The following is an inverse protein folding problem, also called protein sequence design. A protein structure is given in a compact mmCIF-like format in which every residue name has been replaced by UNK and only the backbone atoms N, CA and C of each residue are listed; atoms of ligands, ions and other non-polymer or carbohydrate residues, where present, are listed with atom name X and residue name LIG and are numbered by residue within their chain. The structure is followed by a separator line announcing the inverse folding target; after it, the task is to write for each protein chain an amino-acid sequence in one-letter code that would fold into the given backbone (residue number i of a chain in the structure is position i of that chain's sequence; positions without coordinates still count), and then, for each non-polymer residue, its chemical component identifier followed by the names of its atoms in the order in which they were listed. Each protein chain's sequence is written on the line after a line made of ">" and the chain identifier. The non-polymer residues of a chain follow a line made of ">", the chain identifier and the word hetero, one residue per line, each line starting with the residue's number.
data_IF_362565924766
#
_entry.id   IF_362565924766
#
_cell.length_a   1.000
_cell.length_b   1.000
_cell.length_c   1.000
_cell.angle_alpha   90.00
_cell.angle_beta   90.00
_cell.angle_gamma   90.00
#
_symmetry.space_group_name_H-M   'P 1'
#
loop_
_entity.id
_entity.type
_entity.pdbx_description
1 polymer ?
#
# COMPACT_ATOMS: atom_id res chain seq x y z
N UNK A 1 8.33 8.54 -7.62
CA UNK A 1 7.57 7.33 -8.11
C UNK A 1 6.49 8.07 -8.09
N UNK A 2 5.46 8.31 -6.93
CA UNK A 2 4.21 8.95 -6.70
C UNK A 2 3.97 10.10 -7.82
N UNK A 3 4.40 11.31 -7.46
CA UNK A 3 4.11 12.46 -8.30
C UNK A 3 4.21 11.98 -9.75
N UNK A 4 5.47 11.33 -10.31
CA UNK A 4 5.47 10.57 -11.79
C UNK A 4 4.34 10.13 -11.92
N UNK A 5 3.57 8.73 -11.23
CA UNK A 5 2.44 8.33 -11.88
C UNK A 5 1.15 9.19 -11.51
N UNK A 6 1.11 10.32 -10.99
CA UNK A 6 -0.31 11.43 -11.24
C UNK A 6 0.39 12.16 -11.99
N UNK A 7 1.01 12.67 -12.77
CA UNK A 7 1.45 13.13 -13.98
C UNK A 7 0.67 12.37 -14.86
N UNK A 8 1.93 11.40 -15.23
CA UNK A 8 1.23 10.30 -16.35
C UNK A 8 -0.20 9.63 -16.50
N UNK A 9 -1.23 9.87 -15.18
CA UNK A 9 -2.39 9.68 -15.24
C UNK A 9 -2.94 10.44 -15.80
N UNK A 10 -2.74 11.77 -16.00
CA UNK A 10 -3.41 12.96 -16.32
C UNK A 10 -3.50 13.05 -18.12
N UNK A 11 -2.01 12.07 -18.49
CA UNK A 11 -1.73 11.96 -19.98
C UNK A 11 -2.17 10.52 -20.70
N UNK A 12 -2.52 9.37 -19.50
CA UNK A 12 -2.73 8.47 -20.02
C UNK A 12 -4.54 8.19 -19.68
N UNK A 13 -5.40 8.79 -20.42
CA UNK A 13 -6.43 8.05 -20.22
C UNK A 13 -6.64 6.60 -20.51
N UNK A 14 -6.70 6.18 -19.13
CA UNK A 14 -7.11 4.66 -19.17
C UNK A 14 -8.34 4.80 -19.43
N UNK A 15 -8.95 4.55 -20.79
CA UNK A 15 -10.36 4.35 -20.99
C UNK A 15 -11.10 2.91 -20.95
N UNK A 16 -12.17 3.58 -19.76
CA UNK A 16 -12.63 2.68 -18.82
C UNK A 16 -13.45 1.79 -19.72
N UNK A 17 -12.91 1.21 -20.75
CA UNK A 17 -13.51 0.20 -21.34
C UNK A 17 -14.73 -0.75 -20.25
N UNK A 18 -15.69 -0.24 -20.61
CA UNK A 18 -16.73 -0.64 -19.85
C UNK A 18 -16.71 -2.16 -19.36
N UNK A 19 -17.00 -1.95 -17.80
CA UNK A 19 -17.63 -3.04 -16.72
C UNK A 19 -18.61 -1.95 -15.66
N UNK A 20 -19.85 -1.61 -16.14
CA UNK A 20 -20.71 -1.32 -14.99
C UNK A 20 -21.16 -2.52 -14.59
N UNK A 21 -20.69 -3.36 -14.59
CA UNK A 21 -21.35 -5.23 -14.43
C UNK A 21 -21.80 -4.61 -12.68
N UNK A 22 -23.23 -4.69 -12.59
CA UNK A 22 -23.82 -4.23 -11.18
C UNK A 22 -23.00 -5.35 -10.54
N UNK A 23 -22.26 -3.85 -9.53
CA UNK A 23 -21.31 -4.16 -8.31
C UNK A 23 -22.41 -4.40 -7.13
N UNK A 24 -22.88 -5.21 -6.66
CA UNK A 24 -23.22 -5.42 -5.51
C UNK A 24 -22.98 -4.46 -4.15
N UNK A 25 -23.45 -3.71 -3.47
CA UNK A 25 -23.38 -2.62 -2.68
C UNK A 25 -22.25 -3.08 -1.60
N UNK A 26 -22.29 -4.70 -1.70
CA UNK A 26 -20.87 -5.05 -0.07
C UNK A 26 -19.36 -5.15 -1.10
N UNK A 27 -19.75 -5.18 -2.24
CA UNK A 27 -18.18 -5.86 -2.84
C UNK A 27 -17.65 -4.38 -3.12
N UNK A 28 -18.73 -2.87 -3.35
CA UNK A 28 -18.29 -1.54 -3.69
C UNK A 28 -17.43 -1.11 -2.04
N UNK A 29 -18.30 -1.57 -1.40
CA UNK A 29 -18.24 -1.18 0.58
C UNK A 29 -16.44 -2.42 0.52
N UNK A 30 -16.21 -3.23 0.34
CA UNK A 30 -15.03 -4.37 0.78
C UNK A 30 -14.06 -3.27 -0.30
N UNK A 31 -14.04 -2.77 -1.90
CA UNK A 31 -12.99 -2.26 -2.34
C UNK A 31 -12.71 -1.26 -1.67
N UNK A 32 -13.61 -0.43 -1.23
CA UNK A 32 -13.17 1.49 -0.48
C UNK A 32 -12.49 0.67 0.70
N UNK A 33 -12.91 0.07 1.89
CA UNK A 33 -12.23 -0.61 3.02
C UNK A 33 -10.80 -0.80 2.07
N UNK A 34 -10.48 -2.14 1.68
CA UNK A 34 -8.87 -2.65 1.28
C UNK A 34 -8.17 -0.92 0.36
N UNK A 35 -8.86 -0.43 -0.50
CA UNK A 35 -8.12 0.75 -0.92
C UNK A 35 -7.77 1.79 0.05
N UNK A 36 -8.49 2.05 1.03
CA UNK A 36 -8.32 2.93 2.18
C UNK A 36 -7.29 2.64 3.14
N UNK A 37 -7.22 1.26 3.27
CA UNK A 37 -6.30 0.67 4.36
C UNK A 37 -5.53 0.82 3.07
N UNK A 38 -5.00 0.02 2.09
CA UNK A 38 -3.71 0.42 1.28
C UNK A 38 -2.79 1.69 1.34
N UNK A 39 -3.85 2.54 0.83
CA UNK A 39 -3.58 4.16 1.09
C UNK A 39 -2.46 4.00 2.45
N UNK A 40 -3.12 4.17 3.65
CA UNK A 40 -3.08 4.19 5.30
C UNK A 40 -1.58 3.45 5.22
N UNK A 41 -1.58 2.25 5.33
CA UNK A 41 -0.54 1.30 4.96
C UNK A 41 0.35 1.90 4.17
N UNK A 42 0.96 2.04 2.99
CA UNK A 42 1.26 2.78 2.14
C UNK A 42 2.30 3.66 3.20
N UNK A 43 1.80 4.76 4.04
CA UNK A 43 2.10 6.08 4.59
C UNK A 43 2.78 5.60 6.04
N UNK A 44 2.07 4.68 6.57
CA UNK A 44 2.41 3.76 7.53
C UNK A 44 3.93 3.51 7.79
N UNK A 45 4.07 2.64 6.51
CA UNK A 45 4.94 1.63 6.46
C UNK A 45 6.10 2.41 6.39
N UNK A 46 7.02 3.22 5.61
CA UNK A 46 7.95 4.37 5.54
C UNK A 46 8.20 5.63 6.62
N UNK A 47 6.91 5.84 7.36
CA UNK A 47 7.31 6.35 8.86
C UNK A 47 7.90 5.47 9.93
N UNK A 48 7.01 4.27 9.81
CA UNK A 48 7.99 3.07 10.95
C UNK A 48 9.29 3.30 10.67
N UNK A 49 9.49 2.76 9.49
CA UNK A 49 10.71 3.05 9.03
C UNK A 49 11.59 3.80 9.27
N UNK A 50 11.52 5.11 8.97
CA UNK A 50 11.90 6.22 9.33
C UNK A 50 12.02 6.58 11.22
N UNK A 51 10.76 5.77 11.75
CA UNK A 51 10.90 6.09 12.91
C UNK A 51 12.09 4.97 13.82
N UNK A 52 12.45 3.88 12.90
CA UNK A 52 13.47 3.03 13.53
C UNK A 52 14.68 3.49 13.31
N UNK A 53 15.39 4.27 11.95
CA UNK A 53 16.88 4.84 11.40
C UNK A 53 16.73 5.80 12.39
N UNK A 54 15.54 6.39 12.78
CA UNK A 54 15.87 7.66 13.72
C UNK A 54 16.41 7.25 15.07
N UNK A 55 15.36 6.64 15.73
CA UNK A 55 15.70 5.66 17.37
C UNK A 55 17.48 5.15 17.30
N UNK A 56 17.43 4.67 16.00
CA UNK A 56 19.17 3.49 15.90
C UNK A 56 20.19 4.87 16.38
N UNK A 57 19.69 6.39 16.08
CA UNK A 57 20.84 7.24 15.68
C UNK A 57 22.00 7.00 14.90
N UNK A 58 21.51 6.38 13.75
CA UNK A 58 21.76 6.19 12.53
C UNK A 58 22.27 7.76 11.75
N UNK A 59 23.20 7.99 11.20
CA UNK A 59 23.18 8.80 10.44
C UNK A 59 22.68 9.05 8.89
N UNK A 60 22.23 7.69 8.39
CA UNK A 60 21.22 7.43 7.19
C UNK A 60 20.02 8.25 7.26
N UNK A 61 20.00 9.12 7.74
CA UNK A 61 18.54 9.50 7.52
C UNK A 61 18.69 9.64 6.05
N UNK A 62 17.41 9.18 5.24
CA UNK A 62 17.17 9.43 3.82
C UNK A 62 17.07 10.68 3.91
N UNK A 63 17.47 11.02 2.38
CA UNK A 63 17.77 12.54 2.20
C UNK A 63 17.82 13.83 3.08
N UNK A 64 18.53 13.69 4.09
CA UNK A 64 19.36 14.54 5.50
C UNK A 64 18.19 15.24 6.39
N UNK A 65 16.90 14.53 6.01
CA UNK A 65 15.94 15.02 7.25
C UNK A 65 16.20 14.73 8.30
N UNK A 66 15.50 15.96 9.34
CA UNK A 66 15.60 15.74 10.48
C UNK A 66 15.16 14.48 11.17
N UNK A 67 15.64 13.83 12.24
CA UNK A 67 15.31 12.50 13.73
C UNK A 67 13.58 13.27 13.94
N UNK A 68 12.61 11.74 13.19
CA UNK A 68 11.51 12.23 14.40
C UNK A 68 11.09 11.57 15.72
N UNK A 69 12.24 10.74 16.01
CA UNK A 69 12.53 10.24 17.50
C UNK A 69 13.46 10.51 17.90
N UNK A 70 13.69 10.70 19.28
CA UNK A 70 14.82 10.54 20.20
C UNK A 70 15.59 9.31 19.72
N UNK A 71 17.13 8.99 20.08
CA UNK A 71 17.60 7.58 20.76
C UNK A 71 17.16 6.74 21.09
N UNK A 72 16.66 5.78 21.25
CA UNK A 72 15.90 4.94 22.15
C UNK A 72 17.57 3.55 21.94
N UNK A 73 17.49 3.09 23.68
CA UNK A 73 18.17 2.03 23.69
C UNK A 73 17.57 0.50 22.77
N UNK A 74 18.49 -0.02 22.53
CA UNK A 74 18.46 -1.15 21.62
C UNK A 74 17.23 -1.93 21.70
N UNK A 75 16.61 -2.70 22.77
CA UNK A 75 15.67 -3.05 23.22
C UNK A 75 14.59 -2.54 22.74
N UNK A 76 14.15 -1.06 22.71
CA UNK A 76 12.94 -0.27 22.29
C UNK A 76 12.83 -0.24 20.61
N UNK A 77 14.23 0.27 19.98
CA UNK A 77 13.94 -0.07 18.37
C UNK A 77 13.71 -1.73 17.97
N UNK A 78 14.33 -2.55 18.46
CA UNK A 78 13.95 -3.88 18.56
C UNK A 78 12.33 -4.02 18.34
N UNK A 79 11.74 -3.78 19.36
CA UNK A 79 9.90 -3.80 19.70
C UNK A 79 9.70 -2.40 18.32
N UNK A 80 9.83 -1.82 17.88
CA UNK A 80 9.62 -0.76 16.68
C UNK A 80 9.79 -2.01 15.61
N UNK A 81 11.13 -2.52 15.48
CA UNK A 81 11.37 -3.25 13.72
C UNK A 81 10.40 -3.96 14.15
N UNK A 82 9.79 -4.77 14.94
CA UNK A 82 8.68 -5.97 15.03
C UNK A 82 7.65 -5.71 14.02
N UNK A 83 7.24 -4.76 15.17
CA UNK A 83 5.95 -4.27 14.58
C UNK A 83 6.05 -3.78 13.07
N UNK A 84 6.85 -3.10 12.93
CA UNK A 84 6.94 -2.96 11.31
C UNK A 84 6.96 -4.06 10.39
N UNK A 85 7.43 -4.79 10.84
CA UNK A 85 7.55 -6.51 10.24
C UNK A 85 6.74 -7.01 10.11
N UNK A 86 5.76 -6.84 11.53
CA UNK A 86 4.43 -8.02 11.60
C UNK A 86 3.24 -6.82 9.97
N UNK A 87 3.43 -5.27 10.94
CA UNK A 87 2.38 -4.96 10.27
C UNK A 87 2.81 -5.24 8.48
N UNK A 88 4.23 -5.46 7.99
CA UNK A 88 4.39 -5.82 6.77
C UNK A 88 4.15 -7.20 5.86
N UNK A 89 3.87 -8.20 6.81
CA UNK A 89 3.38 -9.79 6.33
C UNK A 89 1.94 -9.25 6.05
N UNK A 90 1.27 -8.48 6.92
CA UNK A 90 -0.10 -8.04 6.90
C UNK A 90 -0.11 -7.05 5.45
N UNK A 91 0.37 -6.52 5.21
CA UNK A 91 -0.10 -5.37 4.03
C UNK A 91 0.44 -6.51 3.03
N UNK A 92 1.50 -6.86 2.91
CA UNK A 92 1.85 -8.44 1.65
C UNK A 92 0.86 -8.96 1.74
N UNK A 93 0.18 -9.57 2.93
CA UNK A 93 -1.43 -10.66 2.44
C UNK A 93 -2.42 -9.87 1.84
N UNK A 94 -2.60 -8.02 2.55
CA UNK A 94 -3.50 -7.65 1.81
C UNK A 94 -3.30 -7.33 0.15
N UNK A 95 -2.09 -7.44 -0.52
CA UNK A 95 -1.83 -6.64 -1.98
C UNK A 95 -1.91 -8.37 -2.44
N UNK A 96 -1.65 -8.82 -2.13
CA UNK A 96 -1.52 -10.37 -2.95
C UNK A 96 -3.26 -10.72 -3.00
N UNK A 97 -3.93 -10.79 -1.96
CA UNK A 97 -5.15 -11.15 -2.13
C UNK A 97 -6.19 -9.67 -3.20
N UNK A 98 -5.70 -8.59 -2.90
CA UNK A 98 -6.17 -7.42 -3.66
C UNK A 98 -5.79 -7.52 -5.20
N UNK A 99 -4.67 -7.94 -5.85
CA UNK A 99 -3.59 -8.70 -7.24
C UNK A 99 -4.86 -9.62 -7.10
N UNK A 100 -5.01 -10.58 -6.52
CA UNK A 100 -5.81 -12.13 -7.08
C UNK A 100 -7.28 -11.41 -7.52
N UNK A 101 -7.81 -11.00 -6.31
CA UNK A 101 -9.38 -10.23 -7.05
C UNK A 101 -8.80 -9.62 -8.56
N UNK A 102 -8.37 -8.76 -8.22
CA UNK A 102 -8.41 -8.18 -9.77
C UNK A 102 -8.01 -8.78 -10.85
N UNK A 103 -6.61 -10.11 -11.00
CA UNK A 103 -6.75 -11.15 -11.98
C UNK A 103 -8.25 -12.35 -12.29
N UNK A 104 -8.44 -12.51 -11.00
CA UNK A 104 -9.76 -13.08 -11.30
C UNK A 104 -11.03 -12.23 -11.71
N UNK A 105 -11.02 -11.29 -11.38
CA UNK A 105 -12.08 -10.22 -12.08
C UNK A 105 -12.24 -10.56 -13.45
N UNK A 106 -10.73 -9.90 -13.89
CA UNK A 106 -10.15 -9.95 -15.69
C UNK A 106 -10.51 -11.13 -16.29
N UNK A 107 -10.21 -12.16 -15.91
CA UNK A 107 -10.66 -13.45 -16.31
C UNK A 107 -11.99 -13.74 -16.59
N UNK A 108 -13.07 -13.70 -15.46
CA UNK A 108 -14.12 -14.16 -15.67
C UNK A 108 -14.51 -12.87 -16.48
N UNK A 109 -14.45 -11.91 -16.76
CA UNK A 109 -15.00 -10.89 -17.11
C UNK A 109 -14.61 -11.08 -18.89
N UNK A 110 -13.38 -11.61 -19.26
CA UNK A 110 -12.59 -12.04 -20.57
C UNK A 110 -13.67 -13.14 -21.30
N UNK A 111 -14.10 -14.14 -20.39
CA UNK A 111 -15.16 -15.62 -20.43
C UNK A 111 -16.66 -15.33 -21.10
N UNK A 112 -16.84 -14.29 -20.05
CA UNK A 112 -17.92 -13.56 -20.18
C UNK A 112 -18.39 -12.93 -22.39
N UNK A 113 -16.90 -12.39 -22.40
CA UNK A 113 -17.19 -11.86 -23.72
C UNK A 113 -17.01 -12.47 -24.76
N UNK A 114 -16.51 -13.92 -24.61
CA UNK A 114 -16.46 -15.06 -25.85
C UNK A 114 -17.50 -15.68 -25.65
N UNK A 115 -18.77 -15.39 -25.37
CA UNK A 115 -19.65 -16.37 -25.45
C UNK A 115 -21.05 -15.57 -25.72
#
# INVERSE_FOLDING_TARGET
>A
MTILRLVVRKFVEFTIIGQRLSYNKFREIVAKIVHGFLYIWLITMPILGWCIISAKGTYTIPFGLPSITPVLAKVYVVKIKDIHEIFAYIGLAVIFLHATVAISEYYILRLRSEK
#
